data_IF_150419597871
#
_entry.id   IF_150419597871
#
_cell.length_a   1.000
_cell.length_b   1.000
_cell.length_c   1.000
_cell.angle_alpha   90.00
_cell.angle_beta   90.00
_cell.angle_gamma   90.00
#
_symmetry.space_group_name_H-M   'P 1'
#
loop_
_entity.id
_entity.type
_entity.pdbx_description
1 polymer ?
#
# COMPACT_ATOMS: atom_id res chain seq x y z
N UNK A 1 6.28 -26.02 12.74
CA UNK A 1 6.73 -24.72 13.09
C UNK A 1 6.52 -24.18 11.78
N UNK A 2 5.49 -23.53 11.54
CA UNK A 2 5.46 -22.29 9.93
C UNK A 2 4.34 -22.26 9.20
N UNK A 3 2.86 -23.23 10.38
CA UNK A 3 1.54 -22.96 9.75
C UNK A 3 0.98 -21.47 9.56
N UNK A 4 1.50 -20.75 10.30
CA UNK A 4 0.95 -19.07 10.86
C UNK A 4 1.57 -18.14 10.24
N UNK A 5 2.63 -18.60 9.26
CA UNK A 5 3.73 -17.41 8.81
C UNK A 5 3.44 -16.74 7.14
N UNK A 6 2.53 -16.14 7.11
CA UNK A 6 2.18 -15.03 6.42
C UNK A 6 3.07 -14.22 5.34
N UNK A 7 3.91 -14.74 4.65
CA UNK A 7 4.76 -13.82 4.19
C UNK A 7 4.55 -12.43 3.09
N UNK A 8 5.10 -11.90 3.05
CA UNK A 8 4.25 -10.20 2.64
C UNK A 8 5.37 -10.13 1.21
N UNK A 9 4.35 -10.52 0.69
CA UNK A 9 4.70 -10.46 -1.26
C UNK A 9 4.42 -9.95 -2.02
N UNK A 10 3.79 -8.62 -1.57
CA UNK A 10 3.04 -7.73 -2.43
C UNK A 10 3.47 -6.19 -1.55
N UNK A 11 3.31 -5.35 -2.60
CA UNK A 11 3.20 -4.07 -2.06
C UNK A 11 2.08 -3.15 -2.64
N UNK A 12 1.94 -1.70 -1.66
CA UNK A 12 1.18 -0.93 -1.87
C UNK A 12 1.83 0.14 -2.06
N UNK A 13 1.67 1.31 -3.25
CA UNK A 13 1.99 2.24 -3.33
C UNK A 13 1.11 3.34 -3.04
N UNK A 14 1.04 4.50 -2.39
CA UNK A 14 0.23 5.34 -1.86
C UNK A 14 0.99 6.22 -1.30
N UNK A 15 0.63 7.78 -2.09
CA UNK A 15 0.89 9.05 -1.44
C UNK A 15 1.22 9.53 -0.05
N UNK A 16 2.48 9.73 0.37
CA UNK A 16 2.37 10.25 1.75
C UNK A 16 1.81 11.78 1.82
N UNK A 17 1.17 12.11 2.80
CA UNK A 17 0.72 13.27 3.13
C UNK A 17 2.03 14.11 3.30
N UNK A 18 3.13 14.13 3.58
CA UNK A 18 4.23 14.85 3.61
C UNK A 18 5.08 14.80 2.21
N UNK A 19 5.46 16.41 1.97
CA UNK A 19 6.59 16.25 0.73
C UNK A 19 7.61 17.02 0.95
N UNK A 20 8.99 17.31 0.36
CA UNK A 20 9.80 17.46 0.80
C UNK A 20 9.93 19.43 -0.25
N UNK A 21 9.71 20.04 0.42
CA UNK A 21 9.76 21.38 -0.05
C UNK A 21 11.08 22.20 -0.23
N UNK A 22 11.13 23.25 -0.74
CA UNK A 22 12.03 24.58 -1.08
C UNK A 22 13.18 23.79 -1.35
N UNK A 23 13.10 23.02 -2.21
CA UNK A 23 14.13 22.45 -3.22
C UNK A 23 14.20 23.51 -4.80
N UNK A 24 14.97 23.62 -5.05
CA UNK A 24 15.77 24.57 -5.97
C UNK A 24 14.37 24.32 -7.89
N UNK A 25 13.92 23.35 -7.71
CA UNK A 25 12.60 22.83 -8.83
C UNK A 25 11.58 22.46 -8.28
N UNK A 26 11.22 23.00 -7.45
CA UNK A 26 9.64 22.83 -6.84
C UNK A 26 9.61 21.18 -5.34
N UNK A 27 8.19 21.46 -5.06
CA UNK A 27 7.99 20.38 -3.60
C UNK A 27 8.27 19.19 -4.67
N UNK A 28 8.71 18.12 -3.90
CA UNK A 28 8.70 16.45 -4.57
C UNK A 28 8.25 16.18 -3.64
N UNK A 29 6.64 15.46 -3.94
CA UNK A 29 6.19 14.39 -3.45
C UNK A 29 6.58 12.99 -2.54
N UNK A 30 5.98 12.22 -1.68
CA UNK A 30 6.75 11.26 -1.23
C UNK A 30 5.42 9.90 -1.57
N UNK A 31 6.29 8.83 -1.63
CA UNK A 31 5.11 7.87 -1.89
C UNK A 31 6.09 6.53 -0.89
N UNK A 32 4.86 6.27 -0.16
CA UNK A 32 4.84 4.98 1.17
C UNK A 32 4.56 3.76 0.17
N UNK A 33 5.33 3.38 0.79
CA UNK A 33 5.35 1.41 0.48
C UNK A 33 5.08 0.83 1.53
N UNK A 34 4.16 0.33 1.75
CA UNK A 34 3.30 -1.07 2.40
C UNK A 34 3.26 -2.28 2.29
N UNK A 35 3.95 -2.86 2.89
CA UNK A 35 3.98 -4.48 2.67
C UNK A 35 3.15 -5.02 3.23
N UNK A 36 2.41 -5.85 1.97
CA UNK A 36 1.53 -6.63 2.68
C UNK A 36 1.28 -8.15 2.12
N UNK A 37 0.91 -8.91 2.98
CA UNK A 37 0.47 -10.24 2.05
C UNK A 37 -0.77 -10.86 1.26
N UNK A 38 -0.28 -11.54 0.64
CA UNK A 38 -1.26 -11.85 -0.33
C UNK A 38 -2.91 -12.08 0.02
N UNK A 39 -3.05 -12.93 1.22
CA UNK A 39 -3.95 -13.10 1.60
C UNK A 39 -4.69 -12.06 2.14
N UNK A 40 -3.97 -10.64 2.48
CA UNK A 40 -4.69 -9.56 2.74
C UNK A 40 -5.39 -9.22 1.45
N UNK A 41 -5.20 -9.49 -0.02
CA UNK A 41 -6.58 -8.95 -0.46
C UNK A 41 -6.81 -10.38 -1.72
N UNK A 42 -6.60 -11.44 -1.23
CA UNK A 42 -7.83 -12.94 -1.52
C UNK A 42 -9.16 -12.71 -2.02
N UNK A 43 -9.32 -11.86 -1.09
CA UNK A 43 -11.23 -12.25 -1.24
C UNK A 43 -11.54 -10.98 -2.43
N UNK A 44 -10.29 -9.99 -2.98
CA UNK A 44 -11.45 -8.51 -3.40
C UNK A 44 -10.46 -8.57 -4.96
N UNK A 45 -11.69 -8.30 -6.04
CA UNK A 45 -10.85 -8.16 -7.36
C UNK A 45 -9.44 -7.63 -7.41
N UNK A 46 -8.60 -8.23 -7.92
CA UNK A 46 -7.33 -7.56 -8.13
C UNK A 46 -6.90 -7.26 -9.81
N UNK A 47 -8.22 -7.27 -10.76
CA UNK A 47 -7.63 -7.09 -11.55
C UNK A 47 -7.45 -5.49 -11.91
N UNK A 48 -6.53 -4.65 -13.20
CA UNK A 48 -5.94 -4.32 -12.80
C UNK A 48 -6.88 -2.83 -12.81
N UNK A 49 -8.23 -2.49 -13.06
CA UNK A 49 -9.23 -1.58 -13.13
C UNK A 49 -9.42 -1.36 -11.86
N UNK A 50 -9.62 -2.68 -10.72
CA UNK A 50 -9.83 -2.36 -9.42
C UNK A 50 -9.14 -2.95 -8.69
N UNK A 51 -7.82 -3.48 -8.68
CA UNK A 51 -6.72 -3.37 -7.66
C UNK A 51 -6.40 -1.82 -6.45
N UNK A 52 -6.75 -0.84 -6.85
CA UNK A 52 -6.79 0.05 -5.96
C UNK A 52 -8.16 0.18 -4.61
N UNK A 53 -8.77 -0.50 -5.24
CA UNK A 53 -9.75 -0.91 -4.39
C UNK A 53 -9.49 -2.07 -3.17
N UNK A 54 -8.75 -3.27 -3.78
CA UNK A 54 -8.35 -4.24 -2.81
C UNK A 54 -7.19 -3.68 -1.85
N UNK A 55 -6.17 -2.51 -2.47
CA UNK A 55 -5.06 -1.91 -1.89
C UNK A 55 -5.87 -0.94 -0.76
N UNK A 56 -6.71 -0.22 -0.99
CA UNK A 56 -7.45 0.72 0.20
C UNK A 56 -8.16 -0.56 1.26
N UNK A 57 -8.74 -1.26 0.90
CA UNK A 57 -8.85 -2.20 1.78
C UNK A 57 -7.98 -2.85 2.67
N UNK A 58 -7.25 -3.70 1.94
CA UNK A 58 -6.00 -3.72 2.85
C UNK A 58 -5.19 -2.67 3.54
N UNK A 59 -5.23 -1.42 3.49
CA UNK A 59 -4.60 -0.37 4.21
C UNK A 59 -5.60 0.05 5.48
N UNK A 60 -7.12 -0.40 5.02
CA UNK A 60 -7.83 -0.11 6.12
C UNK A 60 -8.29 -1.03 7.25
N UNK A 61 -8.03 -2.20 6.84
CA UNK A 61 -8.12 -3.59 7.78
C UNK A 61 -6.47 -3.33 8.60
N UNK A 62 -5.81 -2.60 8.49
CA UNK A 62 -4.62 -2.16 8.69
C UNK A 62 -4.72 -0.94 9.70
N UNK A 63 -5.47 0.02 9.58
CA UNK A 63 -5.83 1.13 10.46
C UNK A 63 -4.30 2.15 9.63
N UNK A 64 -4.40 2.04 8.41
CA UNK A 64 -2.98 2.66 8.07
C UNK A 64 -4.07 4.03 6.65
N UNK A 65 -3.78 5.17 6.96
CA UNK A 65 -4.22 5.86 6.36
C UNK A 65 -3.63 5.45 4.89
N UNK A 66 -3.92 5.73 3.86
CA UNK A 66 -4.18 5.66 2.28
C UNK A 66 -3.67 7.28 1.69
#
# INVERSE_FOLDING_TARGET
LTDDYKPMSRIILSRDARQIEGLPFGSVPLIRVTPIAEAEIENHDQSDGWASNAARHALAERRIEA
#
